data_IF_904953427538
#
_entry.id   IF_904953427538
#
_cell.length_a   1.000
_cell.length_b   1.000
_cell.length_c   1.000
_cell.angle_alpha   90.00
_cell.angle_beta   90.00
_cell.angle_gamma   90.00
#
_symmetry.space_group_name_H-M   'P 1'
#
loop_
_entity.id
_entity.type
_entity.pdbx_description
1 polymer ?
#
# COMPACT_ATOMS: atom_id res chain seq x y z
N UNK A 1 -3.78 11.09 -0.98
CA UNK A 1 -3.94 10.20 -1.44
C UNK A 1 -3.79 9.61 -3.29
N UNK A 2 -2.83 8.48 -3.53
CA UNK A 2 -2.55 8.61 -4.96
C UNK A 2 -4.02 7.98 -5.28
N UNK A 3 -4.20 8.57 -6.96
CA UNK A 3 -6.01 7.83 -7.31
C UNK A 3 -5.09 6.34 -7.75
N UNK A 4 -5.57 5.21 -7.92
CA UNK A 4 -5.52 3.99 -8.70
C UNK A 4 -4.82 4.12 -9.70
N UNK A 5 -5.27 5.22 -10.72
CA UNK A 5 -4.46 5.43 -12.05
C UNK A 5 -3.00 5.85 -12.14
N UNK A 6 -2.49 6.67 -10.60
CA UNK A 6 -1.31 7.39 -10.47
C UNK A 6 -0.25 6.22 -9.97
N UNK A 7 -0.80 5.03 -9.27
CA UNK A 7 -0.48 3.78 -9.53
C UNK A 7 0.16 2.78 -10.22
N UNK A 8 -1.23 2.47 -11.07
CA UNK A 8 -0.93 2.15 -12.11
C UNK A 8 0.31 2.73 -13.02
N UNK A 9 -0.01 3.91 -13.74
CA UNK A 9 1.16 4.90 -13.91
C UNK A 9 2.19 4.56 -13.58
N UNK A 10 2.61 4.72 -12.28
CA UNK A 10 4.17 4.08 -11.61
C UNK A 10 4.49 3.00 -11.75
N UNK A 11 3.67 1.45 -11.57
CA UNK A 11 4.02 0.28 -12.05
C UNK A 11 4.25 0.39 -13.42
N UNK A 12 3.35 0.91 -14.22
CA UNK A 12 4.01 0.66 -15.69
C UNK A 12 4.93 1.47 -15.95
N UNK A 13 6.10 1.95 -15.34
CA UNK A 13 6.87 2.91 -15.65
C UNK A 13 7.83 1.82 -14.68
N UNK A 14 7.89 1.24 -13.84
CA UNK A 14 9.08 0.85 -12.94
C UNK A 14 8.54 -1.25 -13.36
N UNK A 15 7.32 -1.49 -13.19
CA UNK A 15 8.00 -3.01 -13.97
C UNK A 15 7.00 -3.22 -15.57
N UNK A 16 6.58 -2.33 -15.98
CA UNK A 16 6.31 -2.84 -17.22
C UNK A 16 4.82 -3.31 -17.18
N UNK A 17 4.10 -2.98 -16.37
CA UNK A 17 2.75 -3.57 -16.15
C UNK A 17 2.08 -2.37 -15.30
N UNK A 18 0.24 -2.26 -15.44
CA UNK A 18 0.05 -1.59 -14.62
C UNK A 18 -0.57 -2.42 -13.09
N UNK A 19 -0.51 -3.60 -12.80
CA UNK A 19 -0.73 -4.59 -12.01
C UNK A 19 -2.06 -4.07 -11.20
N UNK A 20 -3.11 -3.39 -11.84
CA UNK A 20 -4.17 -2.99 -11.48
C UNK A 20 -4.78 -3.92 -10.31
N UNK A 21 -5.07 -5.32 -9.99
CA UNK A 21 -5.91 -6.04 -9.35
C UNK A 21 -4.69 -5.93 -7.69
N UNK A 22 -3.44 -5.46 -7.69
CA UNK A 22 -2.63 -5.49 -6.66
C UNK A 22 -3.13 -3.62 -5.92
N UNK A 23 -3.40 -2.76 -6.56
CA UNK A 23 -3.66 -2.17 -6.16
C UNK A 23 -5.05 -2.26 -5.48
N UNK A 24 -6.35 -2.43 -6.48
CA UNK A 24 -7.72 -2.85 -5.90
C UNK A 24 -7.40 -3.35 -4.53
N UNK A 25 -6.79 -4.95 -4.48
CA UNK A 25 -6.30 -5.57 -3.48
C UNK A 25 -6.39 -4.79 -1.98
N UNK A 26 -4.98 -4.21 -2.42
CA UNK A 26 -4.42 -2.92 -1.34
C UNK A 26 -5.62 -1.83 -1.01
N UNK A 27 -6.01 -1.55 -1.63
CA UNK A 27 -7.53 -0.32 -1.36
C UNK A 27 -8.84 -1.00 -1.28
N UNK A 28 -9.28 -2.08 -1.12
CA UNK A 28 -10.21 -2.50 -1.03
C UNK A 28 -11.30 -2.12 -0.25
N UNK A 29 -10.40 -1.91 1.14
CA UNK A 29 -11.09 -1.46 2.14
C UNK A 29 -11.53 0.43 2.40
N UNK A 30 -10.62 0.91 0.99
CA UNK A 30 -10.93 2.39 0.84
C UNK A 30 -12.40 2.66 0.61
N UNK A 31 -13.17 3.56 1.47
CA UNK A 31 -14.30 4.05 1.34
C UNK A 31 -15.75 2.83 2.05
N UNK A 32 -15.06 1.85 2.71
CA UNK A 32 -15.66 0.97 3.54
C UNK A 32 -16.36 1.71 4.56
N UNK A 33 -17.86 1.51 5.08
CA UNK A 33 -18.14 1.78 6.26
C UNK A 33 -17.67 1.58 7.09
N UNK A 34 -17.39 2.72 8.01
CA UNK A 34 -16.51 2.47 9.22
C UNK A 34 -15.13 2.64 8.99
N UNK A 35 -14.50 2.52 8.17
CA UNK A 35 -13.13 2.92 7.23
C UNK A 35 -12.56 3.91 7.11
N UNK A 36 -13.40 4.84 6.04
CA UNK A 36 -13.78 5.97 5.54
C UNK A 36 -11.90 6.22 5.09
N UNK A 37 -11.03 6.78 5.00
CA UNK A 37 -9.70 7.02 5.03
C UNK A 37 -8.69 6.45 5.29
N UNK A 38 -9.17 5.46 6.96
CA UNK A 38 -8.07 4.95 7.79
C UNK A 38 -8.42 3.24 7.25
N UNK A 39 -7.82 3.37 6.01
CA UNK A 39 -7.98 1.89 5.58
C UNK A 39 -6.75 1.53 5.23
N UNK A 40 -5.78 2.31 5.40
CA UNK A 40 -4.35 1.88 5.13
C UNK A 40 -3.73 0.93 6.05
N UNK A 41 -4.08 1.37 7.46
CA UNK A 41 -3.31 0.47 8.42
C UNK A 41 -4.13 -1.16 8.39
N UNK A 42 -4.78 -1.70 7.10
CA UNK A 42 -5.16 -2.57 6.93
C UNK A 42 -4.26 -3.96 6.15
N UNK A 43 -3.70 -3.04 5.35
CA UNK A 43 -2.98 -3.60 4.47
C UNK A 43 -1.57 -3.13 4.15
N UNK A 44 -1.35 -1.74 3.88
CA UNK A 44 -0.63 -0.60 4.26
C UNK A 44 1.28 -1.10 4.98
N UNK A 45 1.35 -2.59 4.74
CA UNK A 45 2.58 -2.55 6.12
C UNK A 45 2.61 -3.76 5.53
N UNK A 46 3.84 -4.14 6.61
CA UNK A 46 4.67 -5.28 5.41
C UNK A 46 4.10 -6.60 5.84
N UNK A 47 3.27 -7.15 6.88
CA UNK A 47 2.37 -8.21 6.35
C UNK A 47 1.22 -8.39 5.39
N UNK A 48 1.06 -6.84 5.07
CA UNK A 48 -0.35 -6.83 3.64
C UNK A 48 1.00 -6.98 2.70
N UNK A 49 2.10 -6.76 2.32
CA UNK A 49 3.24 -7.04 1.62
C UNK A 49 3.41 -8.59 1.27
N UNK A 50 3.39 -9.52 2.25
CA UNK A 50 3.98 -10.54 2.30
C UNK A 50 2.47 -11.63 2.05
N UNK A 51 1.32 -10.69 2.08
CA UNK A 51 -0.26 -11.48 1.87
C UNK A 51 0.10 -11.04 0.35
N UNK A 52 0.14 -10.02 -0.59
CA UNK A 52 0.47 -10.06 -1.53
C UNK A 52 1.14 -10.72 -2.46
N UNK A 53 2.04 -11.10 -1.93
CA UNK A 53 3.41 -11.91 -2.41
C UNK A 53 3.03 -13.14 -2.48
N UNK A 54 1.59 -13.75 -1.89
CA UNK A 54 0.74 -14.78 -1.50
C UNK A 54 0.00 -15.33 -3.14
N UNK A 55 -0.43 -13.90 -3.06
CA UNK A 55 -1.56 -13.50 -4.04
C UNK A 55 -1.03 -13.43 -5.29
N UNK A 56 -0.61 -12.80 -5.88
CA UNK A 56 0.17 -11.96 -6.84
C UNK A 56 1.57 -12.25 -7.32
N UNK A 57 2.28 -12.74 -6.40
CA UNK A 57 3.99 -13.78 -6.79
C UNK A 57 4.67 -12.61 -6.16
N UNK A 58 5.96 -12.80 -6.08
CA UNK A 58 6.98 -11.67 -6.08
C UNK A 58 7.21 -10.50 -6.60
N UNK A 59 6.46 -10.00 -7.91
CA UNK A 59 6.16 -9.20 -8.60
C UNK A 59 5.15 -8.25 -7.70
N UNK A 60 4.14 -8.86 -8.19
CA UNK A 60 3.03 -8.32 -7.33
C UNK A 60 3.01 -8.07 -5.61
N UNK A 61 4.17 -8.16 -4.50
CA UNK A 61 4.45 -7.87 -3.62
C UNK A 61 5.61 -6.35 -3.81
N UNK A 62 6.21 -6.94 -4.87
CA UNK A 62 7.34 -5.10 -4.71
C UNK A 62 6.50 -4.11 -5.47
N UNK A 63 5.15 -4.60 -6.31
CA UNK A 63 4.15 -3.42 -6.25
C UNK A 63 3.80 -2.54 -5.44
N UNK A 64 3.20 -4.03 -4.58
CA UNK A 64 2.61 -3.03 -3.24
C UNK A 64 3.51 -2.46 -2.08
N UNK A 65 4.41 -3.34 -2.18
CA UNK A 65 5.63 -1.92 -1.59
C UNK A 65 6.00 -0.82 -1.76
N UNK A 66 5.78 -0.56 -3.02
CA UNK A 66 5.86 0.58 -3.92
C UNK A 66 4.98 1.27 -3.91
N UNK A 67 3.86 0.80 -4.01
CA UNK A 67 2.13 1.97 -3.78
C UNK A 67 1.81 2.08 -2.22
N UNK A 68 2.39 1.44 -1.06
CA UNK A 68 2.62 1.56 -0.07
C UNK A 68 3.50 2.80 0.34
N UNK A 69 4.35 2.77 0.13
CA UNK A 69 5.63 3.79 0.08
C UNK A 69 5.60 5.05 -0.72
N UNK A 70 4.75 4.97 -1.73
CA UNK A 70 3.86 6.29 -2.70
C UNK A 70 3.23 6.64 -1.07
N UNK A 71 2.17 6.00 -0.73
CA UNK A 71 0.80 6.79 0.26
C UNK A 71 1.44 6.97 1.17
N UNK A 72 2.51 6.16 1.93
CA UNK A 72 3.26 6.78 3.44
C UNK A 72 3.72 8.34 3.46
N UNK A 73 4.51 8.64 1.88
CA UNK A 73 4.87 9.59 1.89
C UNK A 73 3.58 10.83 1.87
N UNK A 74 2.92 10.68 1.41
CA UNK A 74 1.96 11.41 1.65
C UNK A 74 1.48 11.69 3.04
N UNK A 75 1.82 11.13 3.80
CA UNK A 75 1.40 10.85 4.92
C UNK A 75 2.86 11.59 6.11
N UNK A 76 3.65 11.59 5.54
CA UNK A 76 4.69 12.53 6.24
C UNK A 76 5.49 10.79 6.56
N UNK A 77 5.56 10.14 6.40
CA UNK A 77 6.59 9.20 6.31
C UNK A 77 7.90 9.49 5.19
N UNK A 78 9.20 9.53 5.70
CA UNK A 78 10.36 9.36 5.26
C UNK A 78 11.17 8.07 5.18
N UNK A 79 12.32 8.46 4.23
CA UNK A 79 12.81 6.89 4.64
C UNK A 79 14.01 6.13 5.45
N UNK A 80 14.09 7.47 6.56
CA UNK A 80 14.55 7.25 7.68
C UNK A 80 13.37 6.65 8.62
N UNK A 81 12.20 6.37 8.26
CA UNK A 81 10.99 6.36 9.32
C UNK A 81 11.38 4.58 9.22
N UNK A 82 10.92 4.05 10.28
CA UNK A 82 10.65 2.43 10.10
C UNK A 82 9.25 2.26 9.17
N UNK A 83 9.43 1.35 8.54
CA UNK A 83 8.61 0.92 7.88
C UNK A 83 7.55 0.31 8.65
N UNK A 84 5.98 -0.14 8.73
CA UNK A 84 4.93 -0.29 9.48
C UNK A 84 5.18 -2.27 9.35
N UNK A 85 5.24 -2.78 10.53
CA UNK A 85 5.27 -3.99 10.12
C UNK A 85 3.79 -4.75 10.10
N UNK A 86 2.85 -4.19 10.95
CA UNK A 86 1.45 -4.72 10.83
C UNK A 86 0.46 -3.54 11.16
N UNK A 87 -0.80 -3.67 10.98
CA UNK A 87 -1.99 -3.12 11.86
C UNK A 87 -1.70 -2.24 13.11
N UNK A 88 -1.04 -3.09 14.01
CA UNK A 88 -1.26 -2.26 15.08
C UNK A 88 -0.11 -1.53 15.14
N UNK A 89 1.14 -1.45 14.56
CA UNK A 89 2.66 -0.70 14.84
C UNK A 89 2.14 0.34 13.71
N UNK A 90 1.46 0.03 12.67
CA UNK A 90 0.95 1.28 11.65
C UNK A 90 0.00 2.92 12.22
N UNK A 91 -0.99 2.05 13.24
CA UNK A 91 -1.58 2.95 13.95
C UNK A 91 -0.50 3.70 15.53
N UNK A 92 0.24 2.70 15.91
CA UNK A 92 1.26 3.57 16.65
C UNK A 92 2.20 4.35 16.33
N UNK A 93 2.48 4.27 14.72
CA UNK A 93 2.83 5.56 14.55
C UNK A 93 2.25 6.78 14.10
N UNK A 94 1.27 7.02 14.25
CA UNK A 94 0.44 8.00 14.41
C UNK A 94 0.23 8.05 12.48
N UNK A 95 0.13 7.39 11.86
CA UNK A 95 -0.05 7.50 10.56
C UNK A 95 -1.80 7.38 10.00
N UNK A 96 -2.39 7.62 9.29
CA UNK A 96 -3.83 7.92 9.46
C UNK A 96 -4.72 7.23 8.33
#
# INVERSE_FOLDING_TARGET
MPSLKKHCEESERVFGEAFKESHRWLDEFAGAPGFGMRHRKKRHHEAGIQQAIKLFGEIGGRVARQHIISDLKEEGWTEKDRFPQNEEDYVKMVLF
#
